data_IF_774502682221
#
_entry.id   IF_774502682221
#
_cell.length_a   1.000
_cell.length_b   1.000
_cell.length_c   1.000
_cell.angle_alpha   90.00
_cell.angle_beta   90.00
_cell.angle_gamma   90.00
#
_symmetry.space_group_name_H-M   'P 1'
#
loop_
_entity.id
_entity.type
_entity.pdbx_description
1 polymer ?
#
# COMPACT_ATOMS: atom_id res chain seq x y z
N UNK A 1 -8.99 76.43 -4.89
CA UNK A 1 -8.53 75.39 -5.62
C UNK A 1 -8.47 74.30 -5.19
N UNK A 2 -9.73 73.78 -5.01
CA UNK A 2 -9.93 72.60 -3.74
C UNK A 2 -9.87 71.58 -4.78
N UNK A 3 -8.54 70.48 -4.81
CA UNK A 3 -8.69 69.16 -5.20
C UNK A 3 -9.55 68.10 -4.00
N UNK A 4 -10.53 67.71 -4.18
CA UNK A 4 -10.87 66.78 -3.22
C UNK A 4 -10.77 65.17 -3.91
N UNK A 5 -10.21 64.41 -3.21
CA UNK A 5 -9.54 63.29 -4.04
C UNK A 5 -10.50 62.01 -3.51
N UNK A 6 -11.67 61.70 -4.87
CA UNK A 6 -12.66 60.65 -4.60
C UNK A 6 -11.34 59.11 -4.22
N UNK A 7 -11.82 58.61 -3.09
CA UNK A 7 -11.75 57.49 -2.41
C UNK A 7 -12.53 56.55 -2.59
N UNK A 8 -12.06 55.50 -4.25
CA UNK A 8 -12.74 54.44 -4.59
C UNK A 8 -13.25 53.76 -3.73
N UNK A 9 -14.25 53.29 -2.94
CA UNK A 9 -14.58 52.21 -2.27
C UNK A 9 -14.91 50.91 -2.29
N UNK A 10 -13.68 50.30 -2.46
CA UNK A 10 -13.43 49.34 -2.72
C UNK A 10 -14.65 47.73 -1.77
N UNK A 11 -15.58 47.26 -2.68
CA UNK A 11 -16.77 46.51 -2.34
C UNK A 11 -16.04 45.41 -1.82
N UNK A 12 -16.13 45.13 -0.99
CA UNK A 12 -15.28 43.75 0.01
C UNK A 12 -16.76 42.70 -0.72
N UNK A 13 -17.03 41.62 -1.10
CA UNK A 13 -17.45 41.14 -1.43
C UNK A 13 -17.37 39.64 -0.50
N UNK A 14 -18.52 39.63 -0.14
CA UNK A 14 -18.88 38.47 1.18
C UNK A 14 -18.96 37.39 0.63
N UNK A 15 -18.80 36.16 1.14
CA UNK A 15 -19.20 35.09 0.33
C UNK A 15 -20.72 34.89 0.85
N UNK A 16 -21.28 33.77 0.08
CA UNK A 16 -22.68 33.81 0.77
C UNK A 16 -22.71 32.20 1.85
N UNK A 17 -23.59 32.24 2.49
CA UNK A 17 -23.68 30.70 3.21
C UNK A 17 -23.62 29.67 2.06
N UNK A 18 -24.70 29.75 1.11
CA UNK A 18 -25.19 29.13 -0.05
C UNK A 18 -24.16 28.94 -0.85
N UNK A 19 -23.56 29.47 -0.99
CA UNK A 19 -21.96 29.28 -2.04
C UNK A 19 -21.17 28.57 -1.34
N UNK A 20 -20.81 28.07 0.10
CA UNK A 20 -19.94 27.18 0.86
C UNK A 20 -20.99 25.72 0.82
N UNK A 21 -22.46 26.03 0.71
CA UNK A 21 -23.45 24.52 0.94
C UNK A 21 -23.33 23.77 0.00
N UNK A 22 -23.12 24.39 -1.40
CA UNK A 22 -23.01 23.54 -2.66
C UNK A 22 -21.52 23.39 -2.86
N UNK A 23 -20.18 23.90 -2.15
CA UNK A 23 -19.27 23.28 -2.52
C UNK A 23 -19.01 22.18 -1.39
N UNK A 24 -19.45 22.03 -0.50
CA UNK A 24 -19.14 20.79 0.84
C UNK A 24 -20.33 19.54 0.30
N UNK A 25 -21.34 20.26 -0.22
CA UNK A 25 -22.02 19.02 -0.78
C UNK A 25 -21.77 18.31 -1.98
N UNK A 26 -20.89 19.03 -2.98
CA UNK A 26 -20.35 18.60 -4.17
C UNK A 26 -18.88 17.67 -3.59
N UNK A 27 -18.07 17.97 -2.38
CA UNK A 27 -17.34 17.54 -1.55
C UNK A 27 -17.34 16.60 -1.12
N UNK A 28 -18.45 16.17 -0.25
CA UNK A 28 -19.31 15.61 0.10
C UNK A 28 -19.05 14.21 -0.98
N UNK A 29 -19.86 14.25 -2.34
CA UNK A 29 -20.42 13.76 -3.13
C UNK A 29 -19.59 12.71 -3.71
N UNK A 30 -18.10 13.35 -3.84
CA UNK A 30 -16.66 13.15 -4.52
C UNK A 30 -15.85 12.11 -3.49
N UNK A 31 -15.95 12.50 -2.13
CA UNK A 31 -15.45 11.99 -1.00
C UNK A 31 -16.35 10.68 -0.81
N UNK A 32 -17.54 10.22 -1.15
CA UNK A 32 -17.91 9.08 -1.11
C UNK A 32 -17.73 7.89 -1.73
N UNK A 33 -17.25 7.97 -3.26
CA UNK A 33 -17.32 7.57 -4.02
C UNK A 33 -15.52 7.34 -4.12
N UNK A 34 -14.98 8.43 -3.70
CA UNK A 34 -13.16 8.49 -3.60
C UNK A 34 -13.03 7.34 -2.92
N UNK A 35 -12.80 7.40 -1.57
CA UNK A 35 -12.66 6.85 -0.06
C UNK A 35 -12.44 5.09 -0.64
N UNK A 36 -13.83 4.71 -1.00
CA UNK A 36 -14.06 3.07 -0.75
C UNK A 36 -13.29 3.01 -1.71
N UNK A 37 -13.23 3.26 -3.09
CA UNK A 37 -12.02 3.00 -3.96
C UNK A 37 -10.21 3.05 -3.91
N UNK A 38 -9.89 3.80 -2.72
CA UNK A 38 -8.89 3.64 -2.32
C UNK A 38 -8.49 3.16 -1.34
N UNK A 39 -9.50 2.47 -0.82
CA UNK A 39 -8.92 1.49 0.80
C UNK A 39 -9.39 0.43 -0.46
N UNK A 40 -10.08 -0.16 -1.21
CA UNK A 40 -9.69 -1.24 -2.48
C UNK A 40 -8.40 -1.51 -2.88
N UNK A 41 -8.02 -0.22 -3.86
CA UNK A 41 -6.81 -0.37 -4.03
C UNK A 41 -5.75 -0.83 -3.20
N UNK A 42 -5.53 -0.03 -1.98
CA UNK A 42 -4.56 -0.39 -1.55
C UNK A 42 -4.73 -1.66 -0.72
N UNK A 43 -5.96 -2.42 -0.71
CA UNK A 43 -6.31 -3.82 -0.16
C UNK A 43 -5.43 -4.54 -1.21
N UNK A 44 -5.59 -4.47 -2.40
CA UNK A 44 -5.25 -4.96 -3.78
C UNK A 44 -3.78 -4.91 -4.14
N UNK A 45 -3.46 -3.86 -3.41
CA UNK A 45 -1.87 -3.60 -3.75
C UNK A 45 -0.76 -4.32 -2.80
N UNK A 46 -2.04 -4.64 -1.31
CA UNK A 46 -0.80 -5.52 -0.12
C UNK A 46 -0.95 -6.92 -0.81
N UNK A 47 -2.27 -7.49 -1.58
CA UNK A 47 -2.56 -8.96 -1.74
C UNK A 47 -1.63 -9.23 -2.88
N UNK A 48 -1.50 -8.25 -3.84
CA UNK A 48 -0.38 -8.22 -4.80
C UNK A 48 1.11 -8.60 -4.52
N UNK A 49 1.35 -7.85 -3.47
CA UNK A 49 2.51 -7.70 -2.61
C UNK A 49 2.90 -9.00 -1.83
N UNK A 50 1.83 -9.78 -1.30
CA UNK A 50 1.93 -10.99 -0.51
C UNK A 50 1.87 -12.05 -1.55
N UNK A 51 1.85 -11.80 -2.66
CA UNK A 51 1.69 -13.07 -3.63
C UNK A 51 3.21 -13.22 -4.53
N UNK A 52 3.73 -12.02 -5.07
CA UNK A 52 5.42 -11.68 -5.16
C UNK A 52 6.15 -12.40 -4.11
N UNK A 53 5.83 -11.95 -2.50
CA UNK A 53 6.36 -12.40 -1.80
C UNK A 53 7.06 -13.91 -2.01
N UNK A 54 5.79 -14.43 -1.71
CA UNK A 54 5.33 -15.77 -1.83
C UNK A 54 6.47 -16.49 -3.14
N UNK A 55 6.52 -15.66 -4.16
CA UNK A 55 7.42 -16.02 -4.87
C UNK A 55 8.55 -16.03 -5.48
N UNK A 56 9.01 -14.62 -4.38
CA UNK A 56 10.53 -14.32 -4.40
C UNK A 56 10.77 -15.79 -3.07
N UNK A 57 10.47 -16.04 -2.15
CA UNK A 57 10.74 -16.73 -1.25
C UNK A 57 11.02 -17.94 -1.91
N UNK A 58 9.67 -18.68 -3.02
CA UNK A 58 9.57 -19.98 -3.25
C UNK A 58 10.81 -19.99 -4.47
N UNK A 59 11.56 -18.78 -5.18
CA UNK A 59 12.50 -18.76 -5.87
C UNK A 59 13.68 -18.92 -5.63
N UNK A 60 14.12 -18.71 -3.91
CA UNK A 60 15.15 -18.61 -2.74
C UNK A 60 15.13 -20.03 -2.29
N UNK A 61 13.83 -21.17 -2.00
CA UNK A 61 14.20 -22.48 -1.76
C UNK A 61 14.59 -23.07 -2.82
N UNK A 62 13.88 -22.82 -4.27
CA UNK A 62 14.57 -23.43 -5.39
C UNK A 62 15.92 -22.95 -5.51
N UNK A 63 16.86 -22.45 -5.45
CA UNK A 63 18.17 -22.08 -5.59
C UNK A 63 18.81 -22.58 -3.96
N UNK A 64 18.26 -22.38 -3.31
CA UNK A 64 18.78 -23.34 -1.94
C UNK A 64 19.05 -25.20 -1.84
N UNK A 65 18.15 -25.64 -3.14
CA UNK A 65 17.62 -26.63 -3.05
C UNK A 65 19.21 -27.34 -4.56
N UNK A 66 19.39 -26.04 -5.39
CA UNK A 66 20.10 -26.42 -6.33
C UNK A 66 21.49 -26.27 -5.85
N UNK A 67 21.95 -25.86 -4.61
CA UNK A 67 22.96 -25.24 -4.20
C UNK A 67 23.58 -26.39 -3.12
N UNK A 68 22.53 -27.05 -2.36
CA UNK A 68 22.87 -27.85 -1.16
C UNK A 68 22.51 -28.90 -1.27
N UNK A 69 21.66 -29.13 -2.42
CA UNK A 69 21.14 -30.60 -2.81
C UNK A 69 19.97 -31.66 -2.06
N UNK A 70 19.79 -30.41 -1.31
CA UNK A 70 18.27 -31.00 0.28
C UNK A 70 17.31 -29.52 0.01
N UNK A 71 16.13 -29.96 0.58
CA UNK A 71 15.01 -28.73 0.94
C UNK A 71 15.24 -28.37 1.80
N UNK A 72 14.99 -26.98 2.05
CA UNK A 72 15.18 -26.53 3.46
C UNK A 72 14.31 -27.14 4.58
N UNK A 73 14.42 -27.40 5.94
CA UNK A 73 13.63 -27.96 6.78
C UNK A 73 12.98 -27.18 7.46
N UNK A 74 13.08 -25.89 7.57
CA UNK A 74 12.22 -24.96 8.04
C UNK A 74 12.72 -22.77 6.86
N UNK A 75 11.31 -22.42 6.77
CA UNK A 75 11.58 -21.17 6.25
C UNK A 75 12.68 -20.50 6.60
N UNK A 76 13.27 -20.56 7.85
CA UNK A 76 14.39 -19.77 8.61
C UNK A 76 15.86 -19.76 8.19
N UNK A 77 16.00 -20.80 7.58
CA UNK A 77 16.80 -21.20 6.90
C UNK A 77 17.78 -20.40 5.41
N UNK A 78 16.55 -19.85 4.74
CA UNK A 78 16.40 -19.28 3.89
C UNK A 78 16.51 -17.67 4.51
N UNK A 79 15.36 -17.24 5.09
CA UNK A 79 14.29 -16.04 5.46
C UNK A 79 15.55 -15.44 6.64
N UNK A 80 16.39 -16.53 7.11
CA UNK A 80 17.38 -15.54 8.02
C UNK A 80 19.04 -15.63 7.17
N UNK A 81 19.14 -16.43 6.33
CA UNK A 81 20.45 -16.16 5.26
C UNK A 81 20.32 -14.94 4.76
N UNK A 82 21.38 -14.03 5.00
CA UNK A 82 22.12 -13.05 4.16
C UNK A 82 22.24 -13.18 2.58
N UNK A 83 22.54 -14.54 2.72
CA UNK A 83 23.42 -14.75 1.44
C UNK A 83 21.86 -14.97 0.37
N UNK A 84 20.62 -15.36 0.94
CA UNK A 84 19.02 -15.55 -0.03
C UNK A 84 18.49 -14.24 -0.19
N UNK A 85 18.47 -13.73 1.19
CA UNK A 85 17.87 -12.57 1.66
C UNK A 85 18.92 -11.21 2.22
N UNK A 86 19.93 -10.19 1.46
CA UNK A 86 20.64 -9.37 1.26
C UNK A 86 20.48 -8.47 2.27
N UNK A 87 18.77 -7.77 1.85
CA UNK A 87 18.10 -6.18 2.72
C UNK A 87 16.83 -7.12 3.69
N UNK A 88 17.06 -8.37 3.82
CA UNK A 88 16.09 -8.74 4.70
C UNK A 88 15.28 -9.69 4.07
N UNK A 89 14.52 -10.68 4.96
CA UNK A 89 12.89 -11.65 4.17
C UNK A 89 11.90 -10.88 4.23
N UNK A 90 11.10 -10.85 3.00
CA UNK A 90 10.07 -10.33 2.52
C UNK A 90 9.16 -10.36 3.60
N UNK A 91 7.98 -9.11 4.49
CA UNK A 91 7.02 -9.91 5.72
C UNK A 91 6.06 -9.48 4.78
N UNK A 92 5.17 -9.90 4.99
CA UNK A 92 3.38 -9.73 5.04
C UNK A 92 2.91 -8.49 5.12
N UNK A 93 2.54 -7.80 4.37
CA UNK A 93 2.06 -6.19 4.31
C UNK A 93 0.79 -6.55 5.82
N UNK A 94 0.07 -8.00 5.97
CA UNK A 94 -0.99 -7.75 6.75
C UNK A 94 -0.88 -8.38 8.36
N UNK A 95 0.93 -8.32 8.29
CA UNK A 95 1.35 -8.32 9.27
C UNK A 95 1.29 -10.77 9.72
N UNK A 96 0.88 -11.09 8.74
CA UNK A 96 1.07 -12.63 9.18
C UNK A 96 1.89 -13.22 8.76
N UNK A 97 2.71 -14.30 9.47
CA UNK A 97 4.12 -14.67 8.52
C UNK A 97 3.58 -16.01 7.67
N UNK A 98 4.64 -16.08 6.67
CA UNK A 98 4.41 -17.12 5.48
C UNK A 98 4.93 -18.26 6.51
N UNK A 99 4.19 -19.48 6.15
CA UNK A 99 4.47 -20.58 6.30
C UNK A 99 5.06 -21.68 5.38
N UNK A 100 5.96 -22.40 5.73
CA UNK A 100 6.80 -23.32 4.63
C UNK A 100 6.11 -24.45 5.27
N UNK A 101 5.25 -25.11 3.54
CA UNK A 101 5.23 -26.47 3.68
C UNK A 101 6.41 -27.33 3.45
N UNK A 102 6.34 -28.30 4.46
CA UNK A 102 7.52 -29.40 4.65
C UNK A 102 7.24 -30.61 3.19
N UNK A 103 5.51 -30.55 3.24
CA UNK A 103 5.17 -31.12 2.47
C UNK A 103 5.58 -31.51 1.36
N UNK A 104 5.13 -29.97 0.16
CA UNK A 104 5.29 -29.41 -1.36
C UNK A 104 6.62 -28.82 -1.21
N UNK A 105 7.35 -28.75 0.02
CA UNK A 105 8.64 -27.47 -0.15
C UNK A 105 8.36 -25.86 -0.63
N UNK A 106 7.27 -25.81 -0.72
CA UNK A 106 6.91 -24.40 -1.08
C UNK A 106 6.00 -23.46 0.43
N UNK A 107 6.06 -22.50 0.28
CA UNK A 107 5.53 -21.34 0.57
C UNK A 107 3.82 -21.28 0.01
N UNK A 108 3.01 -21.45 0.22
CA UNK A 108 1.70 -21.88 -0.32
C UNK A 108 1.06 -20.09 -0.59
N UNK A 109 -0.02 -20.03 -1.45
CA UNK A 109 -0.17 -19.03 -1.79
C UNK A 109 -1.15 -18.58 -0.21
N UNK A 110 -0.98 -17.02 0.39
CA UNK A 110 -1.30 -16.69 1.57
C UNK A 110 -2.75 -16.40 1.13
N UNK A 111 -3.51 -16.23 1.97
CA UNK A 111 -5.20 -15.68 1.53
C UNK A 111 -5.04 -14.45 3.32
N UNK A 112 -5.71 -13.55 2.75
CA UNK A 112 -6.36 -12.38 3.73
C UNK A 112 -7.93 -12.15 3.50
#
# INVERSE_FOLDING_TARGET
MSMQKENGMYSRRAFTLVELLVVVMILGALAAIAVPRMISGATNAKISACETNVDLINSQIELYYATKGAWPQRIAVITGDPNYFPDGAPQCPFGTPYQYNTAIHRVPSHTH
#
